data_IF_933138879547
#
_entry.id   IF_933138879547
#
_cell.length_a   1.000
_cell.length_b   1.000
_cell.length_c   1.000
_cell.angle_alpha   90.00
_cell.angle_beta   90.00
_cell.angle_gamma   90.00
#
_symmetry.space_group_name_H-M   'P 1'
#
loop_
_entity.id
_entity.type
_entity.pdbx_description
1 polymer ?
#
# COMPACT_ATOMS: atom_id res chain seq x y z
N UNK A 1 -42.99 10.40 19.02
CA UNK A 1 -41.31 11.17 18.64
C UNK A 1 -40.37 10.32 19.00
N UNK A 2 -39.52 9.79 17.94
CA UNK A 2 -38.46 8.78 18.57
C UNK A 2 -38.08 7.48 19.64
N UNK A 3 -38.54 6.54 18.59
CA UNK A 3 -36.86 6.08 18.85
C UNK A 3 -36.48 5.67 17.15
N UNK A 4 -35.47 6.26 16.58
CA UNK A 4 -34.58 5.52 15.21
C UNK A 4 -33.25 5.86 15.22
N UNK A 5 -32.73 6.61 15.98
CA UNK A 5 -31.62 6.76 16.17
C UNK A 5 -30.57 6.02 17.23
N UNK A 6 -30.85 4.72 17.73
CA UNK A 6 -29.53 4.11 18.17
C UNK A 6 -29.11 3.16 17.50
N UNK A 7 -29.52 2.84 16.37
CA UNK A 7 -28.81 1.56 15.71
C UNK A 7 -27.55 1.89 15.39
N UNK A 8 -27.26 3.58 14.50
CA UNK A 8 -26.42 4.16 13.18
C UNK A 8 -25.27 3.90 13.84
N UNK A 9 -25.40 4.52 15.38
CA UNK A 9 -24.21 4.69 16.47
C UNK A 9 -23.31 3.70 16.74
N UNK A 10 -23.76 2.69 16.64
CA UNK A 10 -22.93 1.18 16.88
C UNK A 10 -22.00 1.18 15.64
N UNK A 11 -21.70 1.54 14.79
CA UNK A 11 -21.06 1.39 13.49
C UNK A 11 -19.86 1.71 13.56
N UNK A 12 -19.16 3.19 14.30
CA UNK A 12 -18.75 4.15 14.67
C UNK A 12 -17.76 4.15 16.32
N UNK A 13 -17.24 3.06 16.68
CA UNK A 13 -16.09 2.92 17.43
C UNK A 13 -15.54 1.83 17.75
N UNK A 14 -14.08 2.24 18.03
CA UNK A 14 -13.40 1.05 18.39
C UNK A 14 -13.18 1.07 20.03
N UNK A 15 -12.97 -0.38 20.32
CA UNK A 15 -12.18 -0.45 21.75
C UNK A 15 -13.14 -1.21 23.01
N UNK A 16 -13.03 -2.28 23.45
CA UNK A 16 -12.56 -2.37 24.45
C UNK A 16 -11.92 -3.63 24.35
N UNK A 17 -11.16 -4.64 24.61
CA UNK A 17 -10.27 -5.61 25.21
C UNK A 17 -11.12 -6.00 26.37
N UNK A 18 -11.09 -7.84 26.26
CA UNK A 18 -11.23 -8.37 27.19
C UNK A 18 -9.93 -9.56 27.26
N UNK A 19 -9.76 -10.12 28.93
CA UNK A 19 -8.79 -11.02 29.42
C UNK A 19 -9.42 -12.03 28.51
N UNK A 20 -8.03 -13.31 28.58
CA UNK A 20 -8.17 -14.48 28.22
C UNK A 20 -8.75 -15.63 29.04
N UNK A 21 -10.33 -16.36 28.11
CA UNK A 21 -11.01 -17.26 28.46
C UNK A 21 -10.35 -18.50 28.46
N UNK A 22 -10.56 -18.94 29.34
CA UNK A 22 -9.60 -20.62 29.31
C UNK A 22 -10.49 -21.04 28.33
N UNK A 23 -9.73 -22.51 27.80
CA UNK A 23 -10.29 -23.49 26.79
C UNK A 23 -11.74 -23.49 27.25
N UNK A 24 -12.53 -23.78 26.35
CA UNK A 24 -13.81 -24.41 26.26
C UNK A 24 -13.82 -24.88 24.88
N UNK A 25 -14.12 -26.59 24.37
CA UNK A 25 -13.94 -26.60 22.84
C UNK A 25 -14.73 -26.14 22.04
N UNK A 26 -14.46 -25.57 21.40
CA UNK A 26 -14.44 -24.74 20.02
C UNK A 26 -16.13 -25.24 19.31
N UNK A 27 -17.25 -24.78 19.23
CA UNK A 27 -18.57 -25.65 18.25
C UNK A 27 -18.00 -25.47 16.72
N UNK A 28 -17.77 -26.62 16.68
CA UNK A 28 -17.51 -27.30 15.32
C UNK A 28 -18.54 -25.91 14.34
N UNK A 29 -18.03 -25.71 13.01
CA UNK A 29 -18.23 -24.19 12.55
C UNK A 29 -19.43 -25.13 11.45
N UNK A 30 -20.70 -25.36 11.97
CA UNK A 30 -21.96 -25.83 11.68
C UNK A 30 -21.94 -24.94 10.05
N UNK A 31 -21.54 -25.73 9.07
CA UNK A 31 -22.18 -25.33 7.28
C UNK A 31 -23.26 -25.91 7.31
N UNK A 32 -24.77 -25.03 7.49
CA UNK A 32 -26.06 -25.04 7.75
C UNK A 32 -26.44 -24.82 6.35
N UNK A 33 -26.80 -25.72 5.33
CA UNK A 33 -27.15 -25.31 4.24
C UNK A 33 -28.73 -24.35 4.40
N UNK A 34 -29.36 -24.47 5.58
CA UNK A 34 -30.12 -23.43 6.08
C UNK A 34 -29.56 -22.57 6.52
N UNK A 35 -28.21 -21.34 6.44
CA UNK A 35 -27.69 -20.80 6.33
C UNK A 35 -27.45 -20.03 5.19
N UNK A 36 -26.82 -20.22 4.17
CA UNK A 36 -26.43 -20.43 2.90
C UNK A 36 -28.03 -20.01 2.06
N UNK A 37 -28.83 -20.67 2.53
CA UNK A 37 -30.10 -19.92 2.01
C UNK A 37 -30.46 -18.88 2.49
N UNK A 38 -30.47 -18.79 3.86
CA UNK A 38 -30.75 -17.24 4.35
C UNK A 38 -30.27 -16.04 3.69
N UNK A 39 -28.69 -16.55 3.79
CA UNK A 39 -27.79 -15.48 3.58
C UNK A 39 -28.00 -14.99 2.04
N UNK A 40 -28.45 -16.02 1.07
CA UNK A 40 -28.81 -15.73 -0.52
C UNK A 40 -30.11 -14.98 -0.86
N UNK A 41 -31.02 -15.07 0.50
CA UNK A 41 -32.45 -14.22 0.24
C UNK A 41 -32.36 -13.01 -0.24
N UNK A 42 -33.32 -12.78 -1.49
CA UNK A 42 -33.56 -10.92 -1.12
C UNK A 42 -34.71 -10.96 -0.23
N UNK A 43 -34.10 -9.92 0.57
CA UNK A 43 -35.64 -9.40 1.64
C UNK A 43 -36.56 -8.55 0.78
N UNK A 44 -37.97 -8.75 1.19
CA UNK A 44 -39.03 -7.85 0.94
C UNK A 44 -39.46 -6.80 1.72
N UNK A 45 -39.12 -6.95 3.17
CA UNK A 45 -39.85 -5.90 3.61
C UNK A 45 -38.35 -5.57 5.02
N UNK A 46 -38.79 -4.82 5.62
CA UNK A 46 -38.07 -4.43 6.78
C UNK A 46 -37.67 -4.86 7.67
N UNK A 47 -38.84 -6.42 7.90
CA UNK A 47 -38.79 -7.28 8.98
C UNK A 47 -37.50 -8.59 7.87
N UNK A 48 -37.64 -8.74 7.03
CA UNK A 48 -36.64 -10.33 6.36
C UNK A 48 -35.53 -9.32 6.06
N UNK A 49 -35.07 -7.61 6.06
CA UNK A 49 -33.88 -7.01 6.16
C UNK A 49 -33.20 -7.04 7.27
N UNK A 50 -33.94 -6.94 8.24
CA UNK A 50 -33.27 -6.60 9.74
C UNK A 50 -33.10 -8.48 10.17
N UNK A 51 -33.85 -9.52 9.84
CA UNK A 51 -33.50 -10.82 10.26
C UNK A 51 -32.14 -10.99 8.89
N UNK A 52 -32.12 -10.74 7.84
CA UNK A 52 -30.86 -11.10 7.41
C UNK A 52 -29.91 -10.52 7.99
N UNK A 53 -29.83 -9.25 8.81
CA UNK A 53 -28.94 -8.24 9.31
C UNK A 53 -28.36 -9.20 10.83
N UNK A 54 -29.43 -9.55 11.30
CA UNK A 54 -28.76 -10.45 12.37
C UNK A 54 -28.34 -11.82 12.24
N UNK A 55 -28.51 -12.31 11.02
CA UNK A 55 -27.63 -13.34 10.75
C UNK A 55 -26.11 -13.20 9.96
N UNK A 56 -26.35 -11.82 9.25
CA UNK A 56 -25.00 -11.36 8.64
C UNK A 56 -24.05 -11.45 10.29
N UNK A 57 -24.52 -10.48 11.17
CA UNK A 57 -23.50 -10.18 12.49
C UNK A 57 -23.52 -11.75 13.61
N UNK A 58 -24.24 -13.14 13.50
CA UNK A 58 -23.79 -14.06 13.43
C UNK A 58 -22.72 -14.78 12.61
N UNK A 59 -22.04 -14.54 11.45
CA UNK A 59 -20.90 -15.38 11.07
C UNK A 59 -19.45 -14.86 11.62
N UNK A 60 -18.96 -15.99 11.64
CA UNK A 60 -17.58 -15.63 12.38
C UNK A 60 -16.58 -15.70 10.93
N UNK A 61 -15.29 -15.02 11.49
CA UNK A 61 -14.03 -14.75 10.50
C UNK A 61 -13.47 -15.70 10.08
N UNK A 62 -14.58 -16.94 9.23
CA UNK A 62 -14.25 -17.92 8.65
C UNK A 62 -13.48 -18.12 7.46
N UNK A 63 -12.61 -18.77 6.78
CA UNK A 63 -12.84 -18.69 5.02
C UNK A 63 -14.18 -19.30 4.98
N UNK A 64 -14.60 -20.03 5.54
CA UNK A 64 -16.09 -21.13 4.49
C UNK A 64 -17.22 -19.57 5.20
N UNK A 65 -17.51 -18.88 6.33
CA UNK A 65 -18.10 -17.93 6.13
C UNK A 65 -17.70 -17.02 4.92
N UNK A 66 -16.89 -16.48 3.91
CA UNK A 66 -16.98 -15.40 3.61
C UNK A 66 -16.73 -16.12 1.85
N UNK A 67 -16.40 -17.29 1.86
CA UNK A 67 -16.91 -18.09 0.66
C UNK A 67 -18.79 -17.82 0.61
N UNK A 68 -19.24 -18.39 1.85
CA UNK A 68 -20.74 -18.80 1.79
C UNK A 68 -21.17 -17.10 1.23
N UNK A 69 -20.54 -15.99 1.86
CA UNK A 69 -21.41 -14.95 1.96
C UNK A 69 -20.92 -14.18 0.62
N UNK A 70 -19.68 -14.39 -0.06
CA UNK A 70 -19.55 -14.50 -1.31
C UNK A 70 -20.49 -15.05 -2.62
N UNK A 71 -21.10 -16.10 -1.92
CA UNK A 71 -21.89 -17.01 -3.00
C UNK A 71 -23.35 -16.52 -2.83
N UNK A 72 -23.77 -15.98 -1.79
CA UNK A 72 -24.69 -15.18 -1.80
C UNK A 72 -24.77 -13.48 -2.09
N UNK A 73 -23.87 -13.11 -2.73
CA UNK A 73 -23.41 -12.10 -3.36
C UNK A 73 -23.63 -11.78 -4.85
N UNK A 74 -22.89 -13.31 -5.44
CA UNK A 74 -22.47 -13.53 -7.00
C UNK A 74 -24.15 -14.02 -7.31
N UNK A 75 -24.71 -15.29 -6.51
CA UNK A 75 -25.81 -15.65 -6.95
C UNK A 75 -26.78 -15.01 -6.15
N UNK A 76 -27.37 -14.18 -6.22
CA UNK A 76 -28.75 -14.30 -5.04
C UNK A 76 -29.79 -14.66 -5.68
N UNK A 77 -30.38 -15.23 -4.45
CA UNK A 77 -31.93 -16.10 -4.91
C UNK A 77 -32.92 -14.62 -5.18
N UNK A 78 -33.40 -14.67 -6.41
CA UNK A 78 -34.70 -13.54 -6.80
C UNK A 78 -35.85 -13.42 -5.77
N UNK A 79 -36.26 -13.06 -4.98
CA UNK A 79 -37.72 -13.27 -4.66
C UNK A 79 -38.51 -13.11 -6.19
N UNK A 80 -39.14 -14.56 -5.99
CA UNK A 80 -40.03 -15.03 -7.34
C UNK A 80 -40.97 -13.62 -6.89
N UNK A 81 -40.91 -12.80 -8.22
CA UNK A 81 -41.58 -11.66 -8.55
C UNK A 81 -40.67 -10.07 -8.76
N UNK A 82 -40.35 -9.37 -10.22
CA UNK A 82 -39.58 -8.74 -10.70
C UNK A 82 -39.36 -7.13 -10.10
N UNK A 83 -39.05 -7.32 -8.83
CA UNK A 83 -38.52 -5.91 -8.10
C UNK A 83 -36.83 -6.50 -7.78
N UNK A 84 -36.26 -6.67 -8.71
CA UNK A 84 -34.71 -6.45 -8.98
C UNK A 84 -33.80 -4.98 -8.31
N UNK A 85 -34.74 -4.41 -8.82
CA UNK A 85 -33.95 -2.55 -8.51
C UNK A 85 -34.51 -1.88 -7.41
N UNK A 86 -34.90 -2.68 -6.34
CA UNK A 86 -36.22 -2.30 -5.21
C UNK A 86 -35.06 -2.00 -4.63
N UNK A 87 -35.25 -0.72 -3.08
CA UNK A 87 -34.37 -0.29 -2.18
C UNK A 87 -33.85 -1.46 -1.40
N UNK A 88 -34.57 -2.49 -0.94
CA UNK A 88 -34.47 -3.73 -0.44
C UNK A 88 -33.24 -4.29 -0.85
N UNK A 89 -33.50 -4.70 -1.88
CA UNK A 89 -32.23 -5.75 -2.49
C UNK A 89 -30.91 -5.02 -2.35
N UNK A 90 -30.71 -3.60 -2.38
CA UNK A 90 -29.73 -2.48 -2.68
C UNK A 90 -29.26 -2.58 -1.43
N UNK A 91 -30.11 -2.70 -0.63
CA UNK A 91 -29.27 -2.59 1.16
C UNK A 91 -28.76 -3.91 1.38
N UNK A 92 -29.59 -4.60 0.87
CA UNK A 92 -29.25 -6.10 1.53
C UNK A 92 -27.59 -6.73 0.80
N UNK A 93 -27.91 -5.79 -0.61
CA UNK A 93 -26.32 -6.39 -1.10
C UNK A 93 -25.20 -5.58 -0.45
N UNK A 94 -25.35 -4.19 -0.28
CA UNK A 94 -24.72 -3.44 0.89
C UNK A 94 -24.41 -3.94 2.54
N UNK A 95 -25.30 -4.53 2.37
CA UNK A 95 -24.79 -4.90 3.96
C UNK A 95 -24.04 -6.27 4.41
N UNK A 96 -24.24 -7.21 3.30
CA UNK A 96 -23.37 -8.59 2.55
C UNK A 96 -22.35 -7.90 1.86
N UNK A 97 -22.07 -7.10 1.21
CA UNK A 97 -20.65 -6.75 0.86
C UNK A 97 -19.69 -5.77 1.90
N UNK A 98 -20.73 -5.46 3.07
CA UNK A 98 -19.77 -4.59 4.47
C UNK A 98 -19.78 -5.44 5.12
N UNK A 99 -20.58 -6.65 5.46
CA UNK A 99 -20.05 -7.56 6.18
C UNK A 99 -18.88 -8.83 6.02
N UNK A 100 -18.77 -9.19 4.87
CA UNK A 100 -17.85 -9.35 4.14
C UNK A 100 -16.16 -8.83 4.09
N UNK A 101 -16.27 -7.38 3.96
CA UNK A 101 -15.28 -6.44 4.22
C UNK A 101 -14.88 -7.00 5.43
N UNK A 102 -15.96 -6.88 6.65
CA UNK A 102 -15.23 -6.81 8.06
C UNK A 102 -14.64 -8.35 8.24
N UNK A 103 -15.29 -9.10 7.57
CA UNK A 103 -14.69 -10.78 7.90
C UNK A 103 -13.30 -10.98 7.36
N UNK A 104 -13.35 -10.34 6.01
CA UNK A 104 -12.21 -10.23 5.33
C UNK A 104 -10.77 -10.05 6.33
N UNK A 105 -11.59 -8.51 6.95
CA UNK A 105 -10.32 -7.26 7.63
C UNK A 105 -9.85 -8.21 9.08
N UNK A 106 -11.27 -9.04 9.21
CA UNK A 106 -10.44 -9.73 10.54
C UNK A 106 -10.07 -11.05 10.51
N UNK A 107 -10.22 -11.65 9.05
CA UNK A 107 -9.14 -12.80 9.26
C UNK A 107 -8.14 -12.19 8.95
N UNK A 108 -7.60 -11.50 8.44
CA UNK A 108 -6.55 -10.38 7.68
C UNK A 108 -5.90 -10.51 8.76
N UNK A 109 -6.44 -10.07 10.18
CA UNK A 109 -5.61 -9.70 11.49
C UNK A 109 -5.28 -10.60 12.30
N UNK A 110 -6.38 -11.72 12.37
CA UNK A 110 -5.99 -13.21 12.80
C UNK A 110 -5.08 -13.92 12.14
N UNK A 111 -4.95 -14.33 10.95
CA UNK A 111 -4.23 -15.32 9.88
C UNK A 111 -3.91 -14.55 8.89
N UNK A 112 -2.78 -14.06 8.77
CA UNK A 112 -2.81 -13.09 6.98
C UNK A 112 -2.39 -14.13 5.87
N UNK A 113 -2.01 -14.93 6.29
CA UNK A 113 -1.64 -16.44 5.44
C UNK A 113 -3.00 -17.19 4.85
N UNK A 114 -3.86 -17.40 6.08
CA UNK A 114 -5.26 -18.01 5.65
C UNK A 114 -5.87 -16.81 5.16
N UNK A 115 -6.09 -15.53 5.59
CA UNK A 115 -6.65 -14.20 4.56
C UNK A 115 -5.94 -14.46 3.06
N UNK A 116 -4.63 -14.87 2.58
CA UNK A 116 -4.24 -14.74 1.39
C UNK A 116 -4.29 -15.67 0.59
N UNK A 117 -4.96 -17.16 1.41
CA UNK A 117 -5.21 -18.11 0.52
C UNK A 117 -6.71 -18.31 0.43
N UNK A 118 -7.62 -17.85 1.18
CA UNK A 118 -9.00 -17.61 1.12
C UNK A 118 -9.24 -17.12 0.26
N UNK A 119 -8.59 -15.60 -0.33
CA UNK A 119 -9.07 -14.44 -1.08
C UNK A 119 -8.32 -14.81 -2.41
N UNK A 120 -7.38 -16.30 -2.30
CA UNK A 120 -6.95 -16.27 -3.38
C UNK A 120 -7.42 -17.25 -4.82
N UNK A 121 -8.75 -18.23 -4.00
CA UNK A 121 -9.45 -18.85 -4.53
C UNK A 121 -10.92 -18.33 -5.44
N UNK A 122 -11.19 -17.72 -4.41
CA UNK A 122 -12.51 -16.67 -4.26
C UNK A 122 -12.47 -15.71 -5.33
N UNK A 123 -14.07 -15.56 -6.17
CA UNK A 123 -14.37 -14.30 -6.75
C UNK A 123 -14.32 -13.28 -6.44
N UNK A 124 -13.68 -12.54 -5.24
CA UNK A 124 -14.25 -11.63 -4.66
C UNK A 124 -13.80 -10.38 -5.86
N UNK A 125 -14.32 -9.27 -6.00
CA UNK A 125 -13.31 -8.53 -6.82
C UNK A 125 -12.19 -7.72 -6.03
N UNK A 126 -11.17 -7.36 -7.34
CA UNK A 126 -9.99 -7.14 -6.83
C UNK A 126 -9.82 -6.02 -5.90
N UNK A 127 -10.99 -4.95 -5.76
CA UNK A 127 -11.20 -3.37 -5.96
C UNK A 127 -11.84 -3.96 -3.90
N UNK A 128 -12.60 -5.02 -4.02
CA UNK A 128 -13.43 -4.74 -2.93
C UNK A 128 -11.86 -5.43 -1.49
N UNK A 129 -10.95 -6.23 -2.18
CA UNK A 129 -10.29 -6.93 -1.11
C UNK A 129 -9.49 -6.07 -0.17
N UNK A 130 -9.45 -5.73 1.10
CA UNK A 130 -8.94 -5.40 2.11
C UNK A 130 -7.34 -5.69 2.08
N UNK A 131 -6.71 -6.26 1.85
CA UNK A 131 -5.22 -5.72 1.29
C UNK A 131 -4.82 -6.55 -0.16
N UNK A 132 -3.95 -6.37 -0.78
CA UNK A 132 -3.45 -7.07 -2.14
C UNK A 132 -2.32 -7.56 -1.99
N UNK A 133 -1.75 -7.25 -0.68
CA UNK A 133 -0.21 -7.68 -0.17
C UNK A 133 -0.07 -9.25 -0.74
N UNK A 134 0.62 -9.76 -1.72
CA UNK A 134 0.96 -11.39 -2.03
C UNK A 134 -0.33 -12.09 -2.42
N UNK A 135 -1.34 -11.40 -2.77
CA UNK A 135 -2.65 -12.06 -3.72
C UNK A 135 -2.21 -12.27 -5.06
N UNK A 136 -1.97 -13.18 -5.88
CA UNK A 136 -1.84 -13.41 -6.88
C UNK A 136 -2.63 -12.62 -8.19
N UNK A 137 -2.56 -12.81 -8.99
CA UNK A 137 -3.48 -12.44 -10.15
C UNK A 137 -4.61 -13.34 -10.51
N UNK A 138 -5.64 -13.68 -9.92
CA UNK A 138 -6.52 -14.71 -10.29
C UNK A 138 -7.60 -14.91 -11.15
N UNK A 139 -7.59 -15.98 -11.97
CA UNK A 139 -8.20 -16.29 -13.43
C UNK A 139 -9.70 -15.78 -13.42
N UNK A 140 -10.22 -15.62 -12.45
CA UNK A 140 -11.34 -15.08 -12.27
C UNK A 140 -11.39 -13.61 -12.27
N UNK A 141 -10.30 -12.75 -11.97
CA UNK A 141 -10.89 -11.23 -11.95
C UNK A 141 -10.36 -11.13 -13.48
N UNK A 142 -11.60 -10.15 -13.80
CA UNK A 142 -11.84 -9.70 -14.66
C UNK A 142 -10.57 -8.30 -15.20
N UNK A 143 -9.85 -8.58 -15.77
CA UNK A 143 -9.05 -7.82 -15.90
C UNK A 143 -9.24 -7.69 -17.60
N UNK A 144 -9.74 -7.08 -18.36
CA UNK A 144 -9.46 -7.06 -19.62
C UNK A 144 -8.22 -6.95 -20.40
N UNK A 145 -6.97 -6.88 -19.58
CA UNK A 145 -5.78 -6.36 -19.68
C UNK A 145 -5.19 -7.74 -19.51
N UNK A 146 -5.36 -8.80 -19.39
CA UNK A 146 -5.07 -9.80 -19.69
C UNK A 146 -4.53 -10.90 -21.27
N UNK A 147 -3.43 -9.99 -21.55
CA UNK A 147 -3.25 -10.59 -23.51
C UNK A 147 -3.93 -12.15 -23.10
N UNK A 148 -4.16 -12.24 -24.20
CA UNK A 148 -4.52 -13.77 -24.06
C UNK A 148 -3.41 -14.78 -24.35
N UNK A 149 -3.67 -15.26 -22.98
CA UNK A 149 -2.24 -16.00 -22.10
C UNK A 149 -1.88 -17.20 -23.00
N UNK A 150 -0.78 -17.04 -23.94
CA UNK A 150 -0.20 -18.19 -24.24
C UNK A 150 0.28 -18.99 -23.50
N UNK A 151 0.86 -19.90 -23.17
CA UNK A 151 1.14 -21.02 -22.19
C UNK A 151 2.30 -20.27 -21.54
N UNK A 152 2.10 -20.10 -20.26
CA UNK A 152 2.90 -19.44 -19.87
C UNK A 152 4.17 -20.87 -19.23
N UNK A 153 5.64 -20.12 -19.39
CA UNK A 153 7.09 -21.12 -19.01
C UNK A 153 6.78 -21.10 -17.47
N UNK A 154 6.92 -22.77 -16.77
CA UNK A 154 6.58 -22.67 -15.64
C UNK A 154 8.01 -22.18 -14.44
N UNK A 155 7.18 -21.03 -13.59
CA UNK A 155 8.59 -20.30 -13.02
C UNK A 155 8.61 -21.38 -11.57
N UNK A 156 10.12 -21.16 -11.36
CA UNK A 156 10.41 -21.41 -10.00
C UNK A 156 11.11 -20.39 -9.04
N UNK A 157 10.46 -20.45 -8.28
CA UNK A 157 10.47 -19.34 -7.10
C UNK A 157 10.18 -17.87 -7.70
N UNK A 158 8.79 -17.71 -8.68
CA UNK A 158 9.10 -16.53 -9.53
C UNK A 158 10.15 -16.17 -10.65
N UNK A 159 10.43 -16.87 -10.83
CA UNK A 159 11.42 -16.42 -12.13
C UNK A 159 11.31 -17.51 -13.65
N UNK A 160 11.91 -17.36 -14.71
CA UNK A 160 11.59 -18.07 -15.65
C UNK A 160 12.96 -18.83 -16.21
N UNK A 161 13.32 -19.67 -17.11
CA UNK A 161 14.10 -20.59 -17.22
C UNK A 161 15.32 -19.82 -17.24
N UNK A 162 15.37 -18.71 -17.63
CA UNK A 162 16.62 -17.76 -18.16
C UNK A 162 17.12 -16.98 -16.34
N UNK A 163 15.87 -17.49 -15.35
CA UNK A 163 16.91 -16.80 -13.95
C UNK A 163 15.99 -15.22 -13.82
N UNK A 164 15.13 -14.60 -14.78
CA UNK A 164 14.84 -13.35 -14.90
C UNK A 164 12.96 -13.39 -14.13
N UNK A 165 12.49 -12.42 -13.87
CA UNK A 165 11.73 -12.16 -13.50
C UNK A 165 10.44 -11.61 -14.92
N UNK A 166 9.37 -12.51 -15.00
CA UNK A 166 8.66 -12.20 -16.16
C UNK A 166 7.88 -11.03 -16.27
N UNK A 167 7.77 -10.17 -17.27
CA UNK A 167 7.35 -8.87 -17.55
C UNK A 167 5.96 -9.09 -17.27
N UNK A 168 5.31 -7.56 -16.67
CA UNK A 168 3.93 -7.84 -16.30
C UNK A 168 3.02 -7.90 -17.35
N UNK A 169 1.77 -9.16 -17.63
CA UNK A 169 1.12 -9.66 -18.55
C UNK A 169 -0.08 -8.96 -18.29
N UNK A 170 -0.73 -7.55 -17.90
CA UNK A 170 -1.60 -6.65 -17.93
C UNK A 170 -1.14 -5.47 -18.97
N UNK A 171 -1.78 -5.48 -19.66
CA UNK A 171 -2.27 -4.27 -20.53
C UNK A 171 -1.46 -2.80 -19.40
N UNK A 172 -0.60 -2.22 -20.60
CA UNK A 172 -0.57 -0.89 -20.02
C UNK A 172 -1.27 -0.12 -19.99
N UNK A 173 -1.52 0.99 -18.75
CA UNK A 173 -2.54 1.82 -18.74
C UNK A 173 -2.22 3.05 -19.22
N UNK A 174 -2.82 4.08 -19.85
CA UNK A 174 -2.44 5.65 -20.13
C UNK A 174 -1.98 6.40 -19.34
N UNK A 175 -1.34 6.55 -18.47
CA UNK A 175 -1.32 7.57 -17.65
C UNK A 175 -1.03 8.95 -18.13
N UNK A 176 -1.42 10.40 -18.04
CA UNK A 176 -1.02 11.14 -17.86
C UNK A 176 -1.08 12.56 -16.51
N UNK A 177 0.01 13.48 -16.46
CA UNK A 177 -0.97 14.37 -15.43
C UNK A 177 -1.76 15.27 -15.22
N UNK A 178 -2.37 15.43 -14.60
CA UNK A 178 -3.31 16.70 -14.38
C UNK A 178 -2.44 18.17 -14.30
N UNK A 179 -2.69 19.28 -14.24
CA UNK A 179 -1.81 20.46 -14.58
C UNK A 179 -0.97 20.78 -13.30
N UNK A 180 -1.99 20.61 -11.53
CA UNK A 180 -1.11 20.57 -10.82
C UNK A 180 0.07 19.59 -10.85
N UNK A 181 -0.44 18.25 -11.20
CA UNK A 181 0.60 16.92 -11.59
C UNK A 181 2.11 17.49 -11.97
N UNK A 182 1.68 18.45 -13.40
CA UNK A 182 2.74 18.65 -14.03
C UNK A 182 3.76 19.39 -13.62
N UNK A 183 2.98 20.38 -12.88
CA UNK A 183 3.61 21.37 -12.32
C UNK A 183 4.65 20.96 -11.33
N UNK A 184 4.28 19.91 -10.67
CA UNK A 184 4.65 19.17 -9.19
C UNK A 184 5.84 18.23 -9.91
N UNK A 185 5.73 17.39 -11.42
CA UNK A 185 6.63 16.72 -11.86
C UNK A 185 7.51 17.63 -12.45
N UNK A 186 7.37 18.78 -13.19
CA UNK A 186 8.58 19.79 -13.93
C UNK A 186 9.15 20.39 -12.19
N UNK A 187 8.56 20.44 -11.19
CA UNK A 187 10.03 20.90 -9.85
C UNK A 187 10.56 19.73 -9.51
N UNK A 188 10.09 18.75 -9.42
CA UNK A 188 10.90 17.22 -9.10
C UNK A 188 12.06 17.10 -10.21
N UNK A 189 11.71 17.28 -10.91
CA UNK A 189 12.19 17.18 -12.61
C UNK A 189 13.67 18.40 -12.34
N UNK A 190 13.48 19.36 -11.93
CA UNK A 190 14.14 20.46 -11.45
C UNK A 190 15.13 20.32 -11.24
N UNK A 191 14.66 20.12 -9.44
CA UNK A 191 15.76 19.58 -8.23
C UNK A 191 16.09 18.27 -8.67
N UNK A 192 15.90 17.59 -9.28
CA UNK A 192 16.58 16.12 -9.17
C UNK A 192 17.71 16.99 -10.67
N UNK A 193 17.72 17.59 -11.49
CA UNK A 193 18.80 17.65 -12.64
C UNK A 193 19.78 18.49 -11.76
N UNK A 194 19.28 19.34 -11.00
CA UNK A 194 20.51 20.34 -9.66
C UNK A 194 21.50 19.37 -9.16
N UNK A 195 20.63 18.42 -8.51
CA UNK A 195 21.12 17.16 -7.68
C UNK A 195 22.03 16.33 -7.92
N UNK A 196 21.60 16.13 -9.15
CA UNK A 196 22.17 15.05 -10.70
C UNK A 196 23.66 15.57 -11.22
N UNK A 197 23.44 16.67 -11.96
CA UNK A 197 23.61 17.45 -13.04
C UNK A 197 23.54 17.12 -14.27
N UNK A 198 22.49 16.08 -14.41
CA UNK A 198 22.03 15.37 -15.79
C UNK A 198 21.40 16.32 -16.46
N UNK A 199 21.72 15.78 -17.89
CA UNK A 199 20.82 17.24 -19.00
C UNK A 199 19.23 16.35 -19.14
N UNK A 200 18.50 18.02 -18.82
CA UNK A 200 16.87 17.33 -18.95
C UNK A 200 16.48 16.84 -20.40
N UNK A 201 15.92 15.94 -20.37
CA UNK A 201 15.11 15.58 -21.36
C UNK A 201 13.88 16.43 -21.98
N UNK A 202 13.70 16.26 -23.33
CA UNK A 202 12.56 17.31 -23.79
C UNK A 202 11.08 16.67 -23.13
N UNK A 203 11.12 15.42 -23.29
CA UNK A 203 9.69 14.96 -22.81
C UNK A 203 9.46 15.43 -21.60
N UNK A 204 8.62 16.02 -21.29
CA UNK A 204 8.21 16.40 -19.88
C UNK A 204 7.16 15.43 -19.46
N UNK A 205 6.45 14.04 -19.52
CA UNK A 205 5.94 13.39 -18.81
C UNK A 205 6.59 12.95 -17.88
N UNK A 206 6.17 11.90 -17.09
CA UNK A 206 6.98 10.54 -16.18
C UNK A 206 8.23 10.04 -17.01
N UNK A 207 8.03 9.65 -18.30
CA UNK A 207 9.33 9.00 -19.10
C UNK A 207 10.57 9.83 -19.20
N UNK A 208 10.65 11.27 -19.45
CA UNK A 208 11.76 11.85 -19.56
C UNK A 208 12.44 12.02 -17.83
N UNK A 209 11.61 12.29 -17.22
CA UNK A 209 12.06 12.19 -15.79
C UNK A 209 13.49 10.35 -15.21
N UNK A 210 12.14 9.52 -15.93
CA UNK A 210 12.49 7.93 -15.89
C UNK A 210 14.05 7.67 -16.71
N UNK A 211 14.19 8.58 -17.54
CA UNK A 211 15.13 8.40 -18.68
C UNK A 211 16.38 9.38 -18.40
N UNK A 212 15.88 10.30 -17.45
CA UNK A 212 16.91 11.68 -16.79
C UNK A 212 17.51 10.49 -15.56
N UNK A 213 17.23 9.46 -15.01
CA UNK A 213 16.89 8.94 -13.48
C UNK A 213 18.01 7.69 -14.16
N UNK A 214 17.64 7.11 -15.38
CA UNK A 214 18.02 6.04 -15.55
C UNK A 214 19.33 6.39 -16.31
N UNK A 215 19.92 7.37 -17.21
CA UNK A 215 21.19 8.29 -17.09
C UNK A 215 22.07 8.73 -15.98
N UNK A 216 21.35 8.88 -14.82
CA UNK A 216 22.67 9.03 -14.17
C UNK A 216 22.70 7.80 -13.01
N UNK A 217 21.39 7.12 -13.18
CA UNK A 217 22.19 5.61 -12.79
C UNK A 217 23.19 4.62 -13.75
N UNK A 218 23.10 4.99 -14.81
CA UNK A 218 24.34 4.52 -15.83
C UNK A 218 25.55 5.25 -15.66
N UNK A 219 25.61 6.29 -14.71
CA UNK A 219 27.45 7.47 -14.97
C UNK A 219 27.71 6.20 -14.02
N UNK A 220 29.28 7.09 -13.74
CA UNK A 220 29.95 6.74 -12.92
C UNK A 220 29.80 7.10 -11.69
N UNK A 221 28.68 7.83 -11.31
CA UNK A 221 28.46 8.48 -9.96
C UNK A 221 27.17 7.95 -9.70
N UNK A 222 26.63 7.66 -10.73
CA UNK A 222 25.22 7.07 -9.84
C UNK A 222 25.18 5.28 -10.18
N UNK A 223 26.04 4.85 -10.45
CA UNK A 223 25.87 3.49 -10.71
C UNK A 223 26.28 2.31 -9.46
N UNK A 224 26.12 3.46 -8.76
CA UNK A 224 25.98 2.81 -6.99
C UNK A 224 25.15 3.01 -6.62
N UNK A 225 23.92 1.74 -6.40
CA UNK A 225 22.58 2.16 -5.49
C UNK A 225 22.81 2.58 -4.84
N UNK A 226 23.76 2.85 -3.56
CA UNK A 226 23.68 4.09 -2.45
C UNK A 226 23.50 5.46 -2.75
N UNK A 227 24.07 6.12 -4.18
CA UNK A 227 24.05 7.45 -4.63
C UNK A 227 22.63 7.51 -5.31
N UNK A 228 21.97 6.96 -6.05
CA UNK A 228 21.15 7.13 -6.68
C UNK A 228 19.63 7.14 -5.45
N UNK A 229 19.90 6.48 -4.18
CA UNK A 229 19.38 6.61 -3.26
C UNK A 229 19.37 7.75 -2.34
N UNK A 230 20.63 8.06 -1.98
CA UNK A 230 20.64 9.46 -1.36
C UNK A 230 20.42 11.01 -2.18
N UNK A 231 20.74 10.86 -3.57
CA UNK A 231 20.07 12.01 -4.62
C UNK A 231 18.46 12.13 -4.46
N UNK A 232 17.74 10.85 -4.53
CA UNK A 232 16.79 10.82 -4.40
C UNK A 232 16.04 11.18 -3.39
N UNK A 233 17.02 10.97 -2.24
CA UNK A 233 15.87 11.47 -0.74
C UNK A 233 16.42 12.91 -0.21
N UNK A 234 17.30 13.11 -0.61
CA UNK A 234 17.83 14.83 -1.19
C UNK A 234 16.94 15.63 -2.02
N UNK A 235 16.24 14.74 -3.22
CA UNK A 235 15.59 15.60 -4.21
C UNK A 235 13.66 15.78 -3.60
N UNK A 236 13.89 14.25 -3.11
CA UNK A 236 12.80 14.34 -2.28
C UNK A 236 12.29 15.73 -0.81
N UNK A 237 13.92 16.25 -0.17
CA UNK A 237 13.82 16.76 1.18
C UNK A 237 13.21 18.07 0.91
N UNK A 238 14.03 18.62 -0.54
CA UNK A 238 14.44 19.77 -1.01
C UNK A 238 12.71 19.90 -1.25
N UNK A 239 12.06 19.23 -2.01
CA UNK A 239 10.61 19.03 -2.50
C UNK A 239 9.84 19.63 -1.38
N UNK A 240 10.01 18.96 -0.17
CA UNK A 240 8.91 19.21 0.59
C UNK A 240 9.63 20.21 1.36
N UNK A 241 10.74 20.77 1.89
CA UNK A 241 11.09 22.49 2.43
C UNK A 241 10.30 23.20 2.00
N UNK A 242 10.31 24.41 2.85
CA UNK A 242 11.52 24.58 4.42
C UNK A 242 10.42 23.81 5.98
N UNK A 243 8.90 24.00 5.36
CA UNK A 243 7.93 23.94 6.76
C UNK A 243 7.81 22.47 6.78
N UNK A 244 7.49 21.49 5.95
CA UNK A 244 7.04 20.10 5.44
C UNK A 244 7.87 19.35 6.57
N UNK A 245 8.72 18.87 6.82
CA UNK A 245 10.07 18.13 7.42
C UNK A 245 9.74 18.14 9.15
N UNK A 246 9.86 19.34 9.49
CA UNK A 246 10.30 19.76 11.06
C UNK A 246 8.89 19.51 11.57
N UNK A 247 7.41 19.97 10.99
CA UNK A 247 6.17 20.02 11.06
C UNK A 247 5.60 18.14 10.80
N UNK A 248 6.02 17.51 10.26
CA UNK A 248 5.54 16.11 10.32
C UNK A 248 6.77 15.40 10.92
N UNK A 249 8.01 15.52 11.47
CA UNK A 249 8.27 14.89 11.93
C UNK A 249 7.60 15.45 13.68
N UNK A 250 7.41 16.17 13.89
CA UNK A 250 6.83 16.27 15.73
C UNK A 250 5.15 15.81 15.57
N UNK A 251 4.92 16.06 14.66
CA UNK A 251 3.48 16.29 14.22
C UNK A 251 2.77 14.59 14.11
N UNK A 252 3.40 13.83 13.25
CA UNK A 252 2.78 12.75 12.89
C UNK A 252 3.91 11.65 13.30
N UNK A 253 5.25 12.37 13.57
CA UNK A 253 6.53 11.06 13.84
C UNK A 253 6.74 10.94 15.55
N UNK A 254 5.82 12.63 16.18
CA UNK A 254 6.17 12.26 17.50
C UNK A 254 7.69 12.52 17.55
N UNK A 255 8.32 13.02 16.91
CA UNK A 255 9.93 12.90 17.22
C UNK A 255 10.32 14.57 17.69
N UNK A 256 11.40 14.69 19.13
CA UNK A 256 11.62 15.72 20.05
C UNK A 256 12.94 15.90 18.76
N UNK A 257 12.37 17.28 18.51
CA UNK A 257 13.66 18.42 17.59
C UNK A 257 14.60 18.29 18.43
N UNK A 258 15.95 17.80 17.82
CA UNK A 258 17.28 17.86 18.17
C UNK A 258 18.17 18.78 16.87
N UNK A 259 18.54 19.79 17.29
CA UNK A 259 19.38 20.75 16.75
C UNK A 259 21.07 19.94 16.48
N UNK A 260 21.23 19.76 15.57
CA UNK A 260 22.72 18.91 15.50
C UNK A 260 23.82 20.21 14.53
N UNK A 261 24.73 20.98 14.45
CA UNK A 261 25.71 21.64 13.89
C UNK A 261 26.04 20.41 12.84
N UNK A 262 25.82 19.23 12.62
CA UNK A 262 26.86 18.13 11.98
C UNK A 262 25.79 18.01 10.89
N UNK A 263 24.81 18.24 11.09
CA UNK A 263 23.40 17.50 10.26
C UNK A 263 23.12 18.69 9.34
N UNK A 264 23.53 18.56 8.25
CA UNK A 264 23.73 19.26 6.87
C UNK A 264 22.46 19.30 5.92
N UNK A 265 21.77 18.25 6.66
CA UNK A 265 20.48 17.92 5.66
C UNK A 265 19.34 18.72 5.51
N UNK A 266 19.18 19.04 4.38
CA UNK A 266 17.52 19.68 3.72
C UNK A 266 16.94 19.06 4.23
N UNK A 267 16.30 20.41 5.65
CA UNK A 267 15.17 19.86 6.24
C UNK A 267 15.46 19.23 7.80
N UNK A 268 16.63 19.75 8.19
CA UNK A 268 16.79 19.37 9.68
C UNK A 268 16.18 19.90 10.57
N UNK A 269 16.50 19.53 12.11
CA UNK A 269 15.40 20.24 12.68
C UNK A 269 15.94 21.95 13.14
N UNK A 270 15.83 22.97 12.65
CA UNK A 270 16.59 24.31 13.04
C UNK A 270 16.57 24.42 14.43
N UNK A 271 17.32 25.44 15.09
CA UNK A 271 18.32 25.62 15.69
C UNK A 271 17.25 26.09 17.16
N UNK A 272 16.41 26.89 16.41
CA UNK A 272 15.46 27.93 17.02
C UNK A 272 13.94 27.08 17.56
N UNK A 273 13.89 25.99 16.64
CA UNK A 273 13.20 24.94 17.27
C UNK A 273 13.32 23.76 18.41
N UNK A 274 14.31 23.62 18.24
CA UNK A 274 15.32 22.62 19.11
C UNK A 274 15.16 23.52 20.81
N UNK A 275 15.96 24.55 20.53
CA UNK A 275 16.08 25.66 21.54
C UNK A 275 14.45 25.89 21.96
N UNK A 276 13.33 25.81 21.84
CA UNK A 276 12.45 26.25 22.48
C UNK A 276 11.90 25.01 22.45
N UNK A 277 12.07 23.93 22.31
CA UNK A 277 11.43 22.51 22.97
C UNK A 277 12.20 22.44 24.38
N UNK A 278 13.77 22.92 24.46
CA UNK A 278 14.48 22.23 25.39
C UNK A 278 14.20 23.28 26.57
N UNK A 279 14.09 24.41 26.05
CA UNK A 279 13.53 25.58 27.12
C UNK A 279 11.81 25.00 27.71
N UNK A 280 11.31 24.50 27.11
CA UNK A 280 9.77 23.90 27.64
C UNK A 280 10.09 23.05 28.45
N UNK A 281 10.91 21.89 28.30
CA UNK A 281 11.50 20.94 28.87
C UNK A 281 12.35 21.42 30.44
N UNK A 282 12.70 22.44 30.27
CA UNK A 282 13.67 22.55 31.62
C UNK A 282 12.86 23.55 32.33
N UNK A 283 11.03 23.85 32.08
CA UNK A 283 9.96 24.34 33.05
C UNK A 283 8.90 23.01 33.09
N UNK A 284 9.42 22.30 32.78
CA UNK A 284 8.74 21.08 33.22
C UNK A 284 8.32 20.54 34.88
N UNK A 285 7.62 20.42 35.72
CA UNK A 285 7.85 19.94 37.38
C UNK A 285 8.01 18.74 36.82
N UNK A 286 7.55 17.91 35.98
CA UNK A 286 7.85 16.31 35.83
C UNK A 286 7.79 16.12 34.39
N UNK A 287 7.96 14.76 34.12
CA UNK A 287 8.61 14.02 32.62
C UNK A 287 9.34 14.75 31.65
N UNK A 288 10.42 15.44 32.18
CA UNK A 288 11.76 16.02 31.21
C UNK A 288 12.17 15.14 30.02
N UNK A 289 11.91 13.92 30.65
CA UNK A 289 12.80 12.65 29.94
C UNK A 289 11.93 11.98 29.01
N UNK A 290 10.44 12.78 28.85
CA UNK A 290 9.53 12.98 27.39
C UNK A 290 10.19 13.32 26.53
N UNK A 291 10.78 14.65 26.80
CA UNK A 291 11.21 16.03 25.77
C UNK A 291 12.88 15.66 25.69
N UNK A 292 13.03 14.74 25.55
CA UNK A 292 14.83 14.48 25.43
C UNK A 292 15.36 14.38 24.06
N UNK A 293 15.83 15.35 23.57
CA UNK A 293 16.73 15.59 22.00
C UNK A 293 16.38 14.41 21.29
N UNK A 294 16.02 14.26 20.54
CA UNK A 294 15.98 13.10 19.33
C UNK A 294 14.66 11.64 19.99
N UNK A 295 14.35 11.51 20.86
CA UNK A 295 13.06 10.91 21.24
C UNK A 295 12.31 11.12 20.80
N UNK A 296 11.86 9.52 20.69
CA UNK A 296 10.69 8.83 19.43
C UNK A 296 9.48 8.67 20.20
N UNK A 297 8.48 9.35 20.08
CA UNK A 297 7.12 9.27 21.07
C UNK A 297 6.12 8.95 20.31
N UNK A 298 6.39 9.00 19.08
CA UNK A 298 5.28 8.57 17.90
C UNK A 298 5.56 7.07 17.22
N UNK A 299 5.12 6.87 16.82
CA UNK A 299 4.26 7.33 15.16
C UNK A 299 2.91 7.94 16.21
N UNK A 300 1.95 8.94 15.88
CA UNK A 300 0.88 9.25 16.59
C UNK A 300 -0.13 8.52 16.33
N UNK A 301 -1.01 7.84 16.98
CA UNK A 301 -2.31 6.72 16.67
C UNK A 301 -2.86 6.84 15.36
N UNK A 302 -2.77 8.31 14.84
CA UNK A 302 -3.61 8.64 13.37
C UNK A 302 -2.78 8.52 12.57
N UNK A 303 -1.55 8.96 12.56
CA UNK A 303 -0.47 9.14 11.91
C UNK A 303 -0.13 8.23 10.13
N UNK A 304 -0.31 7.04 10.50
CA UNK A 304 -0.27 5.55 9.34
C UNK A 304 -1.92 6.28 8.55
N UNK A 305 -2.54 6.53 9.31
CA UNK A 305 -3.85 6.37 8.49
C UNK A 305 -4.06 8.10 7.93
N UNK A 306 -3.81 9.18 8.43
CA UNK A 306 -3.80 10.42 7.66
C UNK A 306 -2.92 10.33 6.66
N UNK A 307 -1.67 9.62 6.63
CA UNK A 307 -0.47 10.25 5.43
C UNK A 307 -0.97 9.06 4.51
N UNK A 308 -1.77 7.81 4.63
CA UNK A 308 -2.48 6.91 3.59
C UNK A 308 -3.28 7.96 2.58
N UNK A 309 -4.36 8.58 3.29
CA UNK A 309 -5.02 9.49 2.88
C UNK A 309 -4.69 10.76 2.12
N UNK A 310 -3.60 11.73 2.92
CA UNK A 310 -3.28 12.48 1.78
C UNK A 310 -1.92 12.09 0.59
N UNK A 311 -1.25 10.94 0.72
CA UNK A 311 -0.38 10.40 0.10
C UNK A 311 -0.68 10.41 -1.16
N UNK A 312 -2.06 9.82 -1.55
CA UNK A 312 -2.38 10.03 -3.61
C UNK A 312 -2.07 11.41 -3.80
N UNK A 313 -2.63 12.11 -3.03
CA UNK A 313 -2.68 13.23 -3.30
C UNK A 313 -1.01 13.83 -3.67
N UNK A 314 -0.36 13.97 -2.52
CA UNK A 314 0.98 14.31 -2.51
C UNK A 314 2.57 13.42 -3.68
N UNK A 315 1.92 12.33 -3.99
CA UNK A 315 2.75 11.60 -5.18
C UNK A 315 2.39 11.10 -5.82
N UNK A 316 1.22 11.13 -6.33
CA UNK A 316 0.25 10.64 -7.07
C UNK A 316 0.56 10.72 -8.81
N UNK A 317 1.57 11.97 -8.53
CA UNK A 317 2.24 12.31 -10.11
C UNK A 317 3.15 11.40 -10.27
N UNK A 318 4.08 10.16 -9.23
CA UNK A 318 4.40 9.69 -9.67
C UNK A 318 4.59 8.45 -10.09
N UNK A 319 3.14 8.09 -8.70
CA UNK A 319 3.36 6.48 -9.01
C UNK A 319 1.93 6.23 -9.51
N UNK A 320 0.98 6.97 -9.98
CA UNK A 320 -0.43 6.77 -10.52
C UNK A 320 -1.07 6.92 -9.51
N UNK A 321 -2.75 6.44 -9.93
CA UNK A 321 -3.70 6.49 -9.27
C UNK A 321 -3.29 5.39 -7.69
N UNK A 322 -3.97 5.88 -6.61
CA UNK A 322 -3.86 5.19 -5.59
C UNK A 322 -5.13 4.85 -4.62
N UNK A 323 -6.01 3.50 -4.23
CA UNK A 323 -7.00 3.38 -3.13
C UNK A 323 -6.44 3.33 -1.91
N UNK A 324 -7.23 3.72 -0.94
CA UNK A 324 -7.17 3.43 0.28
C UNK A 324 -7.01 1.68 0.49
N UNK A 325 -6.19 1.53 1.76
CA UNK A 325 -6.19 -0.13 1.71
C UNK A 325 -5.88 -0.13 3.15
N UNK A 326 -5.89 -1.96 3.69
CA UNK A 326 -5.02 -2.09 5.20
C UNK A 326 -4.09 -2.30 4.50
N UNK A 327 -2.80 -2.06 5.80
CA UNK A 327 -1.60 -2.81 5.97
C UNK A 327 -1.77 -4.64 6.13
N UNK A 328 -0.52 -5.31 5.77
CA UNK A 328 -0.62 -6.13 6.48
C UNK A 328 -0.95 -6.92 7.67
N UNK A 329 -1.15 -5.96 8.90
CA UNK A 329 -1.86 -6.75 10.47
C UNK A 329 -3.21 -5.95 9.86
N UNK A 330 -3.51 -5.73 8.97
CA UNK A 330 -5.32 -5.35 9.09
C UNK A 330 -5.65 -3.74 9.80
N UNK A 331 -4.91 -3.06 10.10
CA UNK A 331 -4.83 -2.13 10.39
C UNK A 331 -4.93 -0.90 9.08
N UNK A 332 -5.33 0.32 9.33
CA UNK A 332 -5.40 1.31 8.88
C UNK A 332 -3.81 2.01 8.26
N UNK A 333 -3.87 2.86 7.62
CA UNK A 333 -2.70 3.02 7.43
C UNK A 333 -1.84 2.49 6.11
N UNK A 334 -2.67 1.67 5.14
CA UNK A 334 -2.47 1.42 4.04
C UNK A 334 -2.80 2.00 2.67
N UNK A 335 -1.82 2.28 1.40
CA UNK A 335 -3.05 2.30 0.43
C UNK A 335 -2.36 1.42 -0.91
N UNK A 336 -2.80 0.92 -1.51
CA UNK A 336 -2.55 0.28 -2.93
C UNK A 336 -2.76 1.20 -4.53
N UNK A 337 -1.42 1.91 -4.95
CA UNK A 337 -1.53 1.82 -6.38
C UNK A 337 -1.73 0.84 -7.10
N UNK A 338 -2.84 0.67 -7.92
CA UNK A 338 -3.47 -0.24 -8.78
C UNK A 338 -2.42 -0.65 -10.08
N UNK A 339 -1.96 0.67 -10.22
CA UNK A 339 -0.90 0.14 -11.70
C UNK A 339 -0.01 1.43 -11.70
N UNK A 340 1.20 1.19 -11.57
CA UNK A 340 2.37 1.70 -10.64
C UNK A 340 3.09 2.63 -12.22
N UNK A 341 2.69 3.49 -11.95
CA UNK A 341 3.04 4.62 -13.03
C UNK A 341 4.52 4.12 -13.44
N UNK A 342 5.44 4.38 -12.50
CA UNK A 342 7.01 4.48 -12.40
C UNK A 342 7.43 3.15 -12.85
N UNK A 343 6.80 1.71 -12.23
CA UNK A 343 7.06 0.71 -12.67
C UNK A 343 6.73 0.43 -14.01
N UNK A 344 5.83 0.53 -14.25
CA UNK A 344 5.13 0.25 -16.29
C UNK A 344 6.44 1.07 -17.03
N UNK A 345 6.28 2.19 -16.45
CA UNK A 345 7.07 3.06 -18.08
C UNK A 345 8.60 2.64 -17.73
N UNK A 346 9.26 2.24 -16.65
CA UNK A 346 10.88 1.90 -16.70
C UNK A 346 10.93 0.39 -16.45
N UNK A 347 10.28 -0.53 -16.73
CA UNK A 347 9.65 -1.78 -16.79
C UNK A 347 11.16 -2.45 -15.89
N UNK A 348 11.55 -1.41 -15.39
CA UNK A 348 13.18 -2.26 -14.20
C UNK A 348 13.06 -1.64 -13.06
N UNK A 349 13.38 -3.54 -12.44
CA UNK A 349 12.80 -3.71 -11.11
C UNK A 349 14.51 -3.09 -10.30
N UNK A 350 15.36 -2.99 -10.75
CA UNK A 350 16.57 -2.23 -9.96
C UNK A 350 16.25 -0.59 -9.87
N UNK A 351 15.16 0.26 -11.07
CA UNK A 351 15.25 1.23 -10.61
C UNK A 351 13.96 1.15 -9.43
N UNK A 352 12.70 0.68 -9.79
CA UNK A 352 11.89 0.51 -8.58
C UNK A 352 12.35 0.43 -7.00
N UNK A 353 13.20 -0.47 -7.40
CA UNK A 353 14.04 -0.45 -5.44
C UNK A 353 14.75 0.00 -5.50
N UNK A 354 15.60 1.06 -6.26
CA UNK A 354 16.74 1.80 -5.51
C UNK A 354 16.71 3.19 -5.76
N UNK A 355 15.66 3.77 -6.51
CA UNK A 355 15.07 5.33 -7.12
C UNK A 355 13.93 5.35 -6.46
N UNK A 356 12.83 4.16 -6.17
CA UNK A 356 11.42 4.81 -5.41
C UNK A 356 11.18 3.77 -4.32
N UNK A 357 11.59 2.37 -3.71
CA UNK A 357 11.36 1.63 -3.04
C UNK A 357 12.24 2.34 -1.68
N UNK A 358 13.38 2.08 -1.76
CA UNK A 358 14.61 2.12 -0.63
C UNK A 358 14.27 3.63 -0.23
N UNK A 359 14.46 4.65 -1.33
CA UNK A 359 14.94 6.20 -0.79
C UNK A 359 13.21 6.56 -0.09
N UNK A 360 12.13 6.16 -0.35
CA UNK A 360 10.67 6.24 0.56
C UNK A 360 10.55 6.00 1.65
N UNK A 361 10.98 4.53 1.87
CA UNK A 361 11.09 3.97 3.05
C UNK A 361 12.39 4.61 4.01
N UNK A 362 13.50 5.12 3.76
CA UNK A 362 14.62 5.93 4.40
C UNK A 362 13.85 6.97 4.51
N UNK A 363 13.07 7.74 3.82
CA UNK A 363 12.72 9.51 4.12
C UNK A 363 11.44 9.27 5.49
N UNK A 364 10.72 7.90 5.15
CA UNK A 364 9.57 8.05 6.05
C UNK A 364 9.78 7.61 7.76
N UNK A 365 11.48 6.67 7.51
CA UNK A 365 11.81 6.42 8.41
C UNK A 365 12.08 7.47 9.48
N UNK A 366 12.96 8.56 8.14
CA UNK A 366 13.79 9.85 9.11
C UNK A 366 12.97 10.81 9.48
N UNK A 367 11.71 10.87 9.04
CA UNK A 367 10.41 11.63 9.34
C UNK A 367 9.66 10.87 10.71
N UNK A 368 9.76 9.91 10.96
CA UNK A 368 9.48 9.32 12.29
C UNK A 368 8.13 8.48 12.07
N UNK A 369 7.62 8.02 10.79
CA UNK A 369 6.55 7.09 10.47
C UNK A 369 7.63 6.45 9.89
N UNK A 370 7.46 4.91 9.70
CA UNK A 370 8.39 3.71 9.65
C UNK A 370 7.14 3.53 8.07
N UNK A 371 7.67 2.69 6.99
CA UNK A 371 6.76 2.63 6.08
C UNK A 371 7.47 1.65 5.52
N UNK A 372 6.47 0.41 5.10
CA UNK A 372 6.98 -0.44 4.15
C UNK A 372 6.35 -0.33 2.53
N UNK A 373 7.30 -0.21 1.50
CA UNK A 373 6.77 -0.50 -0.03
C UNK A 373 6.40 -1.38 -0.43
N UNK A 374 5.91 -2.32 -1.03
CA UNK A 374 5.70 -3.58 -1.56
C UNK A 374 5.06 -4.06 -2.62
N UNK A 375 5.84 -3.80 -3.60
CA UNK A 375 5.68 -3.60 -5.14
C UNK A 375 5.55 -5.33 -5.74
N UNK A 376 4.52 -5.42 -6.68
CA UNK A 376 4.09 -6.95 -7.02
C UNK A 376 5.10 -6.44 -8.76
N UNK A 377 5.64 -7.12 -9.03
CA UNK A 377 6.32 -7.04 -10.13
C UNK A 377 5.40 -7.53 -11.46
N UNK A 378 4.48 -8.74 -11.48
CA UNK A 378 3.31 -9.63 -12.18
C UNK A 378 2.32 -8.38 -12.76
N UNK A 379 2.05 -7.38 -11.55
CA UNK A 379 0.51 -6.99 -11.71
C UNK A 379 1.19 -5.67 -11.96
N UNK A 380 1.91 -5.12 -11.13
CA UNK A 380 2.94 -3.90 -11.38
C UNK A 380 1.28 -2.83 -10.76
N UNK A 381 1.09 -3.65 -9.37
CA UNK A 381 0.44 -3.02 -8.33
C UNK A 381 1.56 -2.69 -6.79
N UNK A 382 1.35 -1.61 -6.23
CA UNK A 382 1.88 -1.17 -5.18
C UNK A 382 1.75 -0.76 -3.90
N UNK A 383 1.47 -2.10 -2.74
CA UNK A 383 1.04 -1.73 -1.64
C UNK A 383 1.99 -0.85 -0.81
N UNK A 384 1.47 0.50 -0.11
CA UNK A 384 2.48 0.65 0.63
C UNK A 384 1.37 1.16 2.54
N UNK A 385 2.38 0.41 2.89
CA UNK A 385 1.78 0.15 4.52
C UNK A 385 2.35 1.70 5.83
N UNK A 386 1.99 2.55 5.97
CA UNK A 386 2.61 3.43 6.68
C UNK A 386 2.42 3.07 8.51
N UNK A 387 3.42 3.29 9.04
CA UNK A 387 3.41 2.77 10.65
C UNK A 387 4.21 1.23 10.40
N UNK A 388 4.16 0.54 9.42
CA UNK A 388 4.85 -0.38 9.13
C UNK A 388 6.04 -0.46 8.77
N UNK A 389 7.14 -1.61 9.71
CA UNK A 389 8.80 -1.35 9.63
C UNK A 389 8.72 -2.32 8.21
N UNK A 390 10.00 -1.77 7.44
CA UNK A 390 10.24 -2.36 6.45
C UNK A 390 11.55 -3.58 6.56
N UNK A 391 11.05 -4.48 6.28
CA UNK A 391 12.50 -5.65 6.53
C UNK A 391 13.76 -5.24 6.13
N UNK A 392 14.68 -5.68 6.21
CA UNK A 392 15.79 -5.56 5.49
C UNK A 392 15.55 -5.72 4.32
N UNK A 393 16.65 -5.80 3.10
CA UNK A 393 16.66 -5.98 1.41
C UNK A 393 16.79 -7.74 1.51
N UNK A 394 17.42 -8.46 2.28
CA UNK A 394 17.85 -9.74 2.50
C UNK A 394 16.81 -10.60 3.06
N UNK A 395 15.63 -10.49 3.76
CA UNK A 395 14.47 -10.58 4.33
C UNK A 395 13.37 -10.10 3.50
N UNK A 396 13.26 -9.28 2.68
CA UNK A 396 12.29 -8.99 2.02
C UNK A 396 11.66 -9.64 0.79
N UNK A 397 10.48 -10.19 1.03
CA UNK A 397 10.29 -11.38 -0.15
C UNK A 397 9.57 -10.49 -1.47
N UNK A 398 9.79 -8.79 -1.39
CA UNK A 398 9.76 -7.94 -2.14
C UNK A 398 10.47 -7.63 -3.12
N UNK A 399 12.15 -8.04 -2.73
CA UNK A 399 12.96 -8.40 -3.12
C UNK A 399 13.95 -9.48 -3.64
N UNK A 400 12.72 -10.07 -5.58
CA UNK A 400 12.81 -10.75 -6.13
C UNK A 400 14.61 -10.89 -6.70
N UNK A 401 14.88 -11.89 -6.78
CA UNK A 401 16.07 -12.02 -7.39
C UNK A 401 16.38 -11.62 -9.01
N UNK A 402 17.17 -11.55 -9.64
CA UNK A 402 17.15 -11.31 -10.98
C UNK A 402 16.59 -10.34 -11.59
N UNK A 403 16.72 -9.92 -13.27
CA UNK A 403 16.15 -8.92 -13.31
C UNK A 403 15.04 -9.47 -13.82
N UNK A 404 13.43 -8.49 -14.12
CA UNK A 404 13.07 -8.27 -15.06
C UNK A 404 13.14 -8.41 -16.68
N UNK A 405 12.41 -9.07 -17.44
CA UNK A 405 12.78 -9.36 -18.44
C UNK A 405 13.23 -8.29 -19.76
N UNK A 406 12.07 -7.02 -19.22
CA UNK A 406 11.83 -5.89 -20.49
C UNK A 406 12.92 -4.67 -19.89
N UNK A 407 13.65 -5.07 -18.47
CA UNK A 407 14.46 -3.97 -18.24
C UNK A 407 15.59 -3.91 -19.21
N UNK A 408 15.19 -2.28 -19.61
CA UNK A 408 15.84 -1.60 -20.98
C UNK A 408 17.21 -1.14 -20.26
N UNK A 409 17.33 -1.30 -18.85
CA UNK A 409 18.71 -1.16 -18.55
C UNK A 409 19.72 -2.16 -18.23
N UNK A 410 19.50 -3.17 -18.36
CA UNK A 410 20.05 -4.67 -17.89
C UNK A 410 21.68 -4.76 -18.94
N UNK A 411 21.57 -4.79 -19.71
CA UNK A 411 22.82 -5.03 -20.99
C UNK A 411 24.09 -3.89 -20.31
N UNK A 412 23.31 -2.26 -20.23
CA UNK A 412 24.24 -1.64 -19.82
C UNK A 412 25.00 -1.91 -18.41
N UNK A 413 23.95 -2.28 -17.65
CA UNK A 413 24.45 -2.54 -16.03
C UNK A 413 25.23 -4.17 -15.71
N UNK A 414 24.87 -4.55 -17.09
CA UNK A 414 26.28 -5.84 -17.38
C UNK A 414 27.15 -5.57 -17.59
N UNK A 415 27.73 -4.73 -18.34
CA UNK A 415 28.52 -3.78 -19.42
C UNK A 415 29.16 -3.35 -18.03
N UNK A 416 28.78 -2.47 -17.39
CA UNK A 416 29.43 -1.34 -16.22
C UNK A 416 29.87 -2.36 -14.67
N UNK A 417 29.14 -3.52 -14.54
CA UNK A 417 29.28 -4.45 -13.72
C UNK A 417 30.44 -5.39 -13.83
N UNK A 418 31.65 -4.99 -14.98
CA UNK A 418 32.61 -5.92 -15.99
C UNK A 418 32.31 -7.74 -16.56
N UNK A 419 30.98 -7.43 -17.00
CA UNK A 419 30.23 -8.19 -18.03
C UNK A 419 29.87 -9.66 -17.63
N UNK A 420 29.58 -9.51 -16.09
CA UNK A 420 28.56 -11.11 -14.99
C UNK A 420 27.66 -11.34 -16.05
N UNK A 421 26.96 -12.01 -15.70
CA UNK A 421 25.74 -12.67 -15.96
C UNK A 421 24.38 -12.20 -16.15
N UNK A 422 23.65 -11.51 -17.16
CA UNK A 422 22.84 -10.22 -17.28
C UNK A 422 21.80 -10.48 -16.31
N UNK A 423 21.31 -11.23 -16.08
CA UNK A 423 20.46 -11.78 -14.81
C UNK A 423 20.68 -11.44 -13.70
N UNK A 424 21.88 -10.86 -13.15
CA UNK A 424 22.37 -10.57 -11.74
C UNK A 424 22.77 -8.83 -12.01
N UNK A 425 22.58 -8.05 -13.04
CA UNK A 425 23.03 -6.74 -13.09
C UNK A 425 22.12 -6.07 -12.83
N UNK A 426 20.79 -6.37 -12.52
CA UNK A 426 19.73 -6.16 -11.68
C UNK A 426 19.61 -6.25 -10.00
N UNK A 427 20.47 -6.96 -9.32
CA UNK A 427 21.15 -7.27 -8.22
C UNK A 427 21.94 -6.08 -7.42
#
# INVERSE_FOLDING_TARGET
MLPTLAVCASFLSPQLARPPAESRAAPQPRCSVALALTLGQQPRSAVELLQLAQQLLALEPTPLAVAQLTDAIDYPRPAAIDDAGGVMPRLADALKRQRRAWLLVALLREDRDKYVETVSFLKIPRDELPNRQGVPLRACDPDPRRRDSGSGEPLVEGLNAEGLVPDCALEDVPMGENPLEAVLLETTRNIYAGETGVSRNPERSIRGLIDEMRRFMLSAEGVAASSQQEVLVRTLRTLMTPVLPPFYRIFMGGLVPRHDPGDSRVGADPKWLADGVQWVRARLPFGRSYLEPGRQLGPWFYAPALTAVVAPYAFGFLVGPASLNRRADGEVGGLVVEKCKFLQESSCKGMCLNSCKLPAQQLFSELGLPLRVSPNFETQECQWSFGEAAPPPDEDPTWPKGCVVGCTSREAMRELSGGGPAVRACE
#
